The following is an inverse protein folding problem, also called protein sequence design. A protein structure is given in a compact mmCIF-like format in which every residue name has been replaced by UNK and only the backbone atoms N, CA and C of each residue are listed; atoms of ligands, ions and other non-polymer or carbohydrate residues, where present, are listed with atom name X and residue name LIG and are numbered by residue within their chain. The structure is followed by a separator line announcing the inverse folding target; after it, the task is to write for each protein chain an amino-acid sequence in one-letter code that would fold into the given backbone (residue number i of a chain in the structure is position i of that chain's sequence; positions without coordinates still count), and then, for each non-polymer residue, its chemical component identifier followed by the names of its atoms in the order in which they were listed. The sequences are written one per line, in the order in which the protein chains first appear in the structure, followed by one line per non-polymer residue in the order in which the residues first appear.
data_IF_265013422090
#
_entry.id   IF_265013422090
#
_cell.length_a   1.000
_cell.length_b   1.000
_cell.length_c   1.000
_cell.angle_alpha   90.00
_cell.angle_beta   90.00
_cell.angle_gamma   90.00
#
_symmetry.space_group_name_H-M   'P 1'
#
loop_
_entity.id
_entity.type
_entity.pdbx_description
1 polymer ?
#
# COMPACT_ATOMS: atom_id res chain seq x y z
N UNK A 1 18.51 -19.55 -18.39
CA UNK A 1 18.45 -17.50 -18.16
C UNK A 1 18.57 -17.85 -16.59
N UNK A 2 19.25 -16.91 -15.95
CA UNK A 2 19.70 -16.45 -14.45
C UNK A 2 18.59 -15.54 -14.07
N UNK A 3 18.24 -16.02 -12.68
CA UNK A 3 16.57 -14.86 -12.11
C UNK A 3 17.20 -13.31 -11.53
N UNK A 4 18.82 -13.85 -11.55
CA UNK A 4 19.84 -12.56 -11.61
C UNK A 4 19.53 -11.15 -12.75
N UNK A 5 19.36 -11.66 -13.94
CA UNK A 5 19.30 -10.72 -14.74
C UNK A 5 17.78 -10.63 -14.86
N UNK A 6 17.05 -10.46 -14.60
CA UNK A 6 15.41 -9.72 -14.53
C UNK A 6 15.40 -8.44 -13.71
N UNK A 7 14.93 -7.81 -14.99
CA UNK A 7 14.75 -6.16 -14.68
C UNK A 7 14.10 -6.16 -13.47
N UNK A 8 12.78 -6.35 -13.12
CA UNK A 8 11.48 -6.87 -12.23
C UNK A 8 12.41 -7.48 -10.62
N UNK A 9 13.22 -8.94 -10.98
CA UNK A 9 13.53 -9.47 -9.95
C UNK A 9 15.42 -8.85 -8.91
N UNK A 10 14.73 -7.22 -9.21
CA UNK A 10 15.70 -6.73 -8.02
C UNK A 10 15.45 -6.98 -6.67
N UNK A 11 16.59 -7.10 -5.91
CA UNK A 11 16.48 -7.34 -4.58
C UNK A 11 14.65 -6.82 -4.04
N UNK A 12 14.03 -7.81 -3.33
CA UNK A 12 12.96 -7.52 -3.14
C UNK A 12 12.61 -5.99 -2.22
N UNK A 13 11.86 -5.41 -2.24
CA UNK A 13 11.41 -4.40 -1.06
C UNK A 13 11.55 -4.93 0.06
N UNK A 14 11.40 -4.06 1.13
CA UNK A 14 11.56 -4.49 2.38
C UNK A 14 10.99 -5.97 2.62
N UNK A 15 10.33 -6.91 2.04
CA UNK A 15 9.68 -7.96 2.08
C UNK A 15 8.74 -7.82 3.47
N UNK A 16 8.02 -6.65 3.68
CA UNK A 16 7.41 -6.22 5.10
C UNK A 16 6.21 -7.23 4.98
N UNK A 17 5.38 -7.49 3.90
CA UNK A 17 4.08 -8.12 3.88
C UNK A 17 4.15 -9.44 4.35
N UNK A 18 5.18 -9.99 4.22
CA UNK A 18 5.89 -11.49 3.96
C UNK A 18 6.47 -11.83 5.51
N UNK A 19 7.29 -10.48 6.27
CA UNK A 19 7.66 -10.07 7.34
C UNK A 19 6.09 -10.06 8.79
N UNK A 20 5.39 -9.52 8.36
CA UNK A 20 4.34 -9.01 8.88
C UNK A 20 3.41 -11.03 9.28
N UNK A 21 3.03 -11.51 8.28
CA UNK A 21 2.69 -12.82 8.24
C UNK A 21 3.75 -13.46 9.56
N UNK A 22 4.88 -13.91 9.62
CA UNK A 22 5.99 -14.39 10.43
C UNK A 22 5.86 -13.40 11.88
N UNK A 23 5.75 -12.40 11.76
CA UNK A 23 5.90 -11.64 13.02
C UNK A 23 4.34 -11.99 13.67
N UNK A 24 2.94 -11.63 13.15
CA UNK A 24 2.14 -11.76 13.89
C UNK A 24 2.00 -13.34 13.83
N UNK A 25 2.33 -14.51 13.23
CA UNK A 25 1.97 -15.84 14.10
C UNK A 25 3.31 -16.37 15.22
N UNK A 26 4.25 -15.38 15.63
CA UNK A 26 5.08 -15.15 16.39
C UNK A 26 4.27 -14.55 17.84
N UNK A 27 3.54 -13.26 17.52
CA UNK A 27 3.16 -12.41 17.96
C UNK A 27 2.36 -13.46 19.36
N UNK A 28 1.32 -14.71 18.36
CA UNK A 28 0.54 -15.12 19.22
C UNK A 28 0.96 -16.55 19.69
N UNK A 29 2.54 -16.99 19.71
CA UNK A 29 2.67 -17.85 20.42
C UNK A 29 3.19 -19.11 19.33
N UNK A 30 2.84 -18.83 17.78
CA UNK A 30 2.88 -19.92 17.26
C UNK A 30 4.32 -20.14 16.34
N UNK A 31 4.80 -21.21 15.89
CA UNK A 31 5.77 -21.37 15.40
C UNK A 31 6.07 -20.58 13.84
N UNK A 32 6.96 -19.79 13.54
CA UNK A 32 6.91 -18.58 12.37
C UNK A 32 7.45 -19.67 11.15
N UNK A 33 7.54 -20.84 11.49
CA UNK A 33 8.23 -21.77 9.92
C UNK A 33 6.70 -22.51 9.34
N UNK A 34 5.67 -22.34 10.42
CA UNK A 34 4.49 -22.63 9.72
C UNK A 34 4.17 -21.85 8.24
N UNK A 35 3.92 -20.64 8.62
CA UNK A 35 3.59 -19.73 7.75
C UNK A 35 3.81 -19.51 6.51
N UNK A 36 5.06 -20.04 5.85
CA UNK A 36 6.20 -20.29 5.04
C UNK A 36 5.03 -19.75 3.61
N UNK A 37 3.87 -20.83 3.15
CA UNK A 37 2.99 -20.48 2.20
C UNK A 37 2.27 -19.12 1.94
N UNK A 38 1.84 -18.72 3.20
CA UNK A 38 0.84 -17.68 3.56
C UNK A 38 1.86 -16.55 3.18
N UNK A 39 2.90 -16.57 3.39
CA UNK A 39 4.10 -15.45 3.78
C UNK A 39 4.54 -14.97 2.02
N UNK A 40 4.69 -16.40 1.36
CA UNK A 40 5.08 -16.36 -0.04
C UNK A 40 4.02 -16.17 -1.02
N UNK A 41 2.40 -16.84 -0.50
CA UNK A 41 1.47 -15.94 -1.88
C UNK A 41 1.33 -14.53 -1.31
N UNK A 42 1.08 -14.21 0.14
CA UNK A 42 1.39 -12.33 -0.23
C UNK A 42 2.25 -11.60 -0.89
N UNK A 43 3.22 -12.03 -0.99
CA UNK A 43 4.43 -11.37 -2.09
C UNK A 43 4.06 -11.50 -3.57
N UNK A 44 3.91 -12.86 -3.17
CA UNK A 44 3.35 -13.20 -4.68
C UNK A 44 2.18 -12.00 -5.30
N UNK A 45 1.17 -12.31 -5.01
CA UNK A 45 0.07 -11.26 -4.90
C UNK A 45 0.50 -9.22 -4.54
N UNK A 46 1.29 -9.11 -4.07
CA UNK A 46 2.21 -7.86 -3.67
C UNK A 46 2.79 -7.63 -5.19
N UNK A 47 3.42 -8.51 -5.79
CA UNK A 47 4.47 -8.36 -6.64
C UNK A 47 3.71 -8.82 -8.38
N UNK A 48 2.29 -9.50 -7.85
CA UNK A 48 1.31 -9.21 -9.21
C UNK A 48 0.79 -7.77 -9.40
N UNK A 49 0.21 -7.16 -8.62
CA UNK A 49 -0.22 -5.86 -8.39
C UNK A 49 0.36 -4.83 -8.94
N UNK A 50 2.29 -5.11 -8.67
CA UNK A 50 3.00 -4.05 -9.04
C UNK A 50 3.13 -4.04 -10.66
N UNK A 51 3.18 -5.45 -11.04
CA UNK A 51 3.29 -5.83 -12.32
C UNK A 51 2.37 -4.70 -13.10
N UNK A 52 0.93 -5.10 -12.95
CA UNK A 52 -0.53 -3.96 -13.26
C UNK A 52 -0.50 -3.32 -13.03
N UNK A 53 -0.03 -2.47 -11.98
CA UNK A 53 -0.24 -1.21 -11.77
C UNK A 53 0.77 -0.27 -12.72
N UNK A 54 1.92 -0.93 -12.49
CA UNK A 54 2.97 -0.17 -13.92
C UNK A 54 2.39 0.02 -15.10
N UNK A 55 1.64 -1.30 -15.54
CA UNK A 55 0.80 -0.84 -17.24
C UNK A 55 -0.30 0.55 -17.21
N UNK A 56 -1.15 0.19 -15.87
CA UNK A 56 -2.16 1.14 -15.73
C UNK A 56 -1.54 2.46 -15.80
N UNK A 57 -0.64 2.71 -14.86
CA UNK A 57 -0.15 3.79 -14.74
C UNK A 57 0.69 4.13 -15.39
N UNK A 58 1.15 3.68 -16.72
CA UNK A 58 2.08 3.48 -17.53
C UNK A 58 4.15 4.02 -17.08
N UNK A 59 3.79 3.28 -15.66
CA UNK A 59 4.94 3.55 -15.32
C UNK A 59 6.27 3.24 -16.21
N UNK A 60 7.34 3.70 -16.50
CA UNK A 60 8.20 3.24 -17.65
C UNK A 60 9.46 2.54 -16.49
N UNK A 61 9.44 2.89 -15.36
CA UNK A 61 10.94 2.63 -14.36
C UNK A 61 9.96 2.55 -12.86
N UNK A 62 10.54 1.29 -12.12
CA UNK A 62 10.13 1.30 -11.07
C UNK A 62 11.64 1.08 -10.28
N UNK A 63 11.95 1.95 -8.96
CA UNK A 63 13.25 1.30 -8.66
C UNK A 63 14.28 1.76 -9.24
N UNK A 64 14.36 2.74 -10.09
CA UNK A 64 15.59 3.19 -10.88
C UNK A 64 15.89 1.71 -11.54
N UNK A 65 14.72 0.71 -12.44
CA UNK A 65 14.64 -0.11 -13.26
C UNK A 65 13.84 0.34 -13.67
N UNK A 66 13.86 -0.49 -15.30
CA UNK A 66 12.72 -0.51 -16.73
C UNK A 66 11.73 -1.34 -16.14
N UNK A 67 10.55 -1.25 -15.96
CA UNK A 67 9.40 -2.07 -15.75
C UNK A 67 9.28 -2.96 -16.39
N UNK A 68 8.57 -4.27 -15.98
CA UNK A 68 8.67 -5.11 -16.60
C UNK A 68 7.79 -5.26 -18.39
N UNK A 69 6.85 -4.55 -18.38
CA UNK A 69 5.68 -4.42 -19.48
C UNK A 69 6.87 -3.21 -20.63
N UNK A 70 7.61 -2.79 -20.21
CA UNK A 70 8.65 -1.55 -20.86
C UNK A 70 9.46 -2.98 -21.89
N UNK A 71 9.62 -3.80 -20.61
CA UNK A 71 10.89 -4.65 -21.46
C UNK A 71 10.28 -5.85 -22.02
N UNK A 72 9.32 -6.81 -21.48
CA UNK A 72 9.12 -7.68 -22.22
C UNK A 72 7.64 -7.82 -23.10
N UNK A 73 6.96 -6.49 -23.30
CA UNK A 73 5.18 -6.49 -23.56
C UNK A 73 4.35 -6.46 -22.70
N UNK A 74 3.52 -5.69 -23.23
CA UNK A 74 2.39 -5.54 -21.87
C UNK A 74 1.61 -6.80 -21.90
N UNK A 75 1.16 -7.37 -22.96
CA UNK A 75 0.66 -8.79 -22.43
C UNK A 75 1.26 -9.83 -21.19
N UNK A 76 2.61 -10.03 -22.42
CA UNK A 76 3.78 -10.67 -21.06
C UNK A 76 3.63 -10.61 -19.32
N UNK A 77 3.36 -9.35 -19.51
CA UNK A 77 3.72 -8.71 -18.01
C UNK A 77 2.24 -8.75 -17.11
N UNK A 78 1.00 -8.46 -18.07
CA UNK A 78 -0.71 -9.40 -17.75
C UNK A 78 -0.14 -10.63 -17.28
N UNK A 79 -0.08 -11.19 -18.40
CA UNK A 79 0.45 -12.91 -17.86
C UNK A 79 1.23 -13.09 -17.02
N UNK A 80 1.89 -12.39 -16.88
CA UNK A 80 2.85 -13.19 -15.64
C UNK A 80 2.12 -12.75 -14.29
N UNK A 81 1.38 -11.54 -13.97
CA UNK A 81 0.79 -11.40 -13.03
C UNK A 81 -0.24 -12.04 -12.78
N UNK A 82 -1.41 -12.39 -13.72
CA UNK A 82 -2.42 -13.51 -13.72
C UNK A 82 -1.44 -14.78 -13.15
N UNK A 83 -0.52 -15.53 -13.43
CA UNK A 83 0.42 -16.13 -13.20
C UNK A 83 0.56 -16.40 -11.74
N UNK A 84 1.25 -15.00 -11.47
CA UNK A 84 1.75 -14.88 -9.92
C UNK A 84 0.24 -15.44 -8.89
N UNK A 85 -0.82 -14.62 -9.13
CA UNK A 85 -2.09 -14.35 -8.27
C UNK A 85 -2.39 -16.31 -8.37
N UNK A 86 -2.59 -16.68 -10.00
CA UNK A 86 -3.33 -18.28 -9.56
C UNK A 86 -1.95 -19.32 -8.45
N UNK A 87 -0.77 -18.68 -8.71
CA UNK A 87 0.40 -19.52 -8.09
C UNK A 87 -0.13 -19.48 -6.55
N UNK A 88 -0.21 -17.99 -6.35
CA UNK A 88 -0.63 -17.33 -4.33
C UNK A 88 -1.43 -18.51 -3.93
N UNK A 89 -2.67 -18.29 -4.41
CA UNK A 89 -3.85 -19.12 -4.73
C UNK A 89 -3.70 -20.96 -4.57
N UNK A 90 -2.79 -21.26 -5.19
CA UNK A 90 -2.09 -22.68 -5.14
C UNK A 90 -1.44 -23.13 -4.44
N UNK A 91 -0.24 -22.12 -3.77
CA UNK A 91 0.54 -22.58 -2.83
C UNK A 91 -0.03 -22.56 -1.30
N UNK A 92 -0.92 -21.98 -1.22
CA UNK A 92 -1.83 -21.98 0.18
C UNK A 92 -3.25 -23.21 0.08
N UNK A 93 -3.00 -23.33 -1.02
CA UNK A 93 -4.45 -24.73 -1.40
C UNK A 93 -3.53 -25.89 -1.28
N UNK A 94 -2.31 -25.95 -1.70
CA UNK A 94 -1.20 -27.13 -1.34
C UNK A 94 -0.84 -27.10 -0.12
N UNK A 95 -0.82 -26.03 0.80
CA UNK A 95 -0.46 -25.98 2.21
C UNK A 95 -1.08 -26.94 3.12
N UNK A 96 -0.78 -28.10 3.74
CA UNK A 96 -1.12 -28.96 4.31
C UNK A 96 -1.76 -28.55 6.02
N UNK A 97 -1.39 -26.97 6.17
CA UNK A 97 -1.89 -26.66 7.56
C UNK A 97 -3.41 -26.85 7.62
N UNK A 98 -3.94 -27.06 8.77
CA UNK A 98 -5.38 -26.89 9.19
C UNK A 98 -6.16 -26.01 8.25
N UNK A 99 -5.30 -24.33 8.61
CA UNK A 99 -6.12 -23.43 8.33
C UNK A 99 -6.42 -22.64 6.97
N UNK A 100 -5.44 -23.60 5.96
CA UNK A 100 -5.23 -23.47 4.60
C UNK A 100 -6.57 -22.77 4.05
N UNK A 101 -7.64 -23.25 3.98
CA UNK A 101 -8.64 -23.45 3.29
C UNK A 101 -9.50 -21.74 3.56
N UNK A 102 -8.68 -21.42 4.92
CA UNK A 102 -9.33 -19.74 5.75
C UNK A 102 -8.33 -19.07 4.94
N UNK A 103 -7.28 -19.36 4.92
CA UNK A 103 -6.04 -18.27 4.07
C UNK A 103 -6.33 -17.87 2.26
N UNK A 104 -6.74 -19.17 1.72
CA UNK A 104 -6.84 -19.14 0.50
C UNK A 104 -8.12 -17.92 0.46
N UNK A 105 -9.71 -18.24 1.21
CA UNK A 105 -10.35 -17.65 1.50
C UNK A 105 -9.85 -15.90 1.43
N UNK A 106 -9.58 -15.74 2.20
CA UNK A 106 -9.04 -14.46 2.89
C UNK A 106 -7.99 -13.84 1.82
N UNK A 107 -6.66 -14.21 1.18
CA UNK A 107 -6.29 -13.67 0.88
C UNK A 107 -7.12 -13.70 -1.34
N UNK A 108 -8.11 -14.61 -1.08
CA UNK A 108 -9.08 -14.55 -1.79
C UNK A 108 -10.29 -13.08 -2.14
N UNK A 109 -10.43 -13.09 -1.15
CA UNK A 109 -10.98 -11.66 -0.26
C UNK A 109 -10.60 -10.25 -0.49
N UNK A 110 -9.24 -10.36 -0.49
CA UNK A 110 -8.54 -9.13 -0.25
C UNK A 110 -8.07 -9.24 -1.43
N UNK A 111 -7.95 -9.96 -2.32
CA UNK A 111 -7.46 -9.63 -3.69
C UNK A 111 -8.75 -8.73 -4.26
N UNK A 112 -9.99 -8.92 -4.07
CA UNK A 112 -11.31 -8.93 -4.74
C UNK A 112 -11.46 -7.21 -4.13
N UNK A 113 -11.09 -7.09 -2.89
CA UNK A 113 -11.12 -5.64 -2.44
C UNK A 113 -9.93 -4.72 -2.84
N UNK A 114 -8.44 -5.31 -3.17
CA UNK A 114 -7.29 -4.41 -3.95
C UNK A 114 -8.01 -4.45 -5.03
N UNK A 115 -8.64 -4.92 -6.16
CA UNK A 115 -8.85 -4.64 -7.43
C UNK A 115 -9.84 -3.59 -6.99
N UNK A 116 -11.00 -3.77 -6.36
CA UNK A 116 -11.98 -2.47 -6.14
C UNK A 116 -11.21 -1.37 -6.17
N UNK A 117 -10.32 -0.98 -5.21
CA UNK A 117 -9.63 -0.30 -5.13
C UNK A 117 -8.88 0.50 -6.23
N UNK A 118 -8.14 -0.78 -6.75
CA UNK A 118 -7.66 0.00 -8.14
C UNK A 118 -8.51 0.86 -8.91
N UNK A 119 -9.94 0.17 -9.42
CA UNK A 119 -10.39 0.46 -10.43
C UNK A 119 -11.31 2.02 -9.75
N UNK A 120 -11.21 2.23 -8.15
CA UNK A 120 -11.76 3.58 -7.38
C UNK A 120 -10.67 4.43 -8.21
N UNK A 121 -9.57 3.86 -7.92
CA UNK A 121 -8.78 4.91 -7.94
C UNK A 121 -8.17 5.37 -9.43
N UNK A 122 -8.36 4.76 -10.59
CA UNK A 122 -8.51 5.20 -12.38
C UNK A 122 -10.06 6.14 -11.95
N UNK A 123 -11.05 5.97 -11.18
CA UNK A 123 -11.80 6.48 -11.58
C UNK A 123 -11.99 7.99 -10.55
N UNK A 124 -10.95 7.79 -10.56
CA UNK A 124 -10.44 9.33 -9.58
C UNK A 124 -9.90 10.53 -10.22
N UNK A 125 -8.95 9.70 -11.37
CA UNK A 125 -8.29 10.16 -12.43
C UNK A 125 -9.73 11.30 -13.38
N UNK A 126 -10.49 11.09 -13.29
CA UNK A 126 -11.62 11.58 -14.54
C UNK A 126 -12.18 12.43 -13.26
N UNK A 127 -12.49 12.44 -12.29
CA UNK A 127 -13.25 12.78 -11.50
C UNK A 127 -12.79 13.89 -10.70
N UNK A 128 -13.56 15.37 -10.14
CA UNK A 128 -13.41 16.91 -9.87
C UNK A 128 -14.00 16.69 -8.39
N UNK A 129 -14.88 15.96 -7.82
CA UNK A 129 -16.18 15.87 -7.05
C UNK A 129 -15.15 14.50 -5.66
N UNK A 130 -13.89 14.47 -5.91
CA UNK A 130 -13.31 13.31 -4.81
C UNK A 130 -13.52 13.75 -3.63
N UNK A 131 -13.94 13.13 -2.84
CA UNK A 131 -14.74 13.30 -1.13
C UNK A 131 -13.21 12.51 -0.56
N UNK A 132 -12.85 12.92 0.98
CA UNK A 132 -11.97 12.69 1.25
C UNK A 132 -11.86 11.36 2.14
N UNK A 133 -13.49 10.92 2.48
CA UNK A 133 -14.01 9.70 3.10
C UNK A 133 -13.50 8.45 1.91
N UNK A 134 -13.99 8.86 0.36
CA UNK A 134 -14.08 8.06 -0.62
C UNK A 134 -12.01 7.67 -0.65
N UNK A 135 -11.44 9.22 -0.84
CA UNK A 135 -9.59 8.75 -0.84
C UNK A 135 -9.65 7.31 -0.01
N UNK A 136 -9.45 7.71 1.64
CA UNK A 136 -9.46 6.98 2.86
C UNK A 136 -9.94 5.55 2.37
N UNK A 137 -11.14 5.15 2.17
CA UNK A 137 -12.13 4.03 1.99
C UNK A 137 -10.82 3.41 0.22
N UNK A 138 -10.44 3.87 -0.79
CA UNK A 138 -10.00 3.70 -1.42
C UNK A 138 -8.32 3.15 -1.21
N UNK A 139 -7.80 4.08 -0.66
CA UNK A 139 -6.24 4.06 0.05
C UNK A 139 -6.17 2.90 0.95
N UNK A 140 -7.27 2.57 1.66
CA UNK A 140 -7.14 0.98 2.78
C UNK A 140 -7.72 0.00 1.49
N UNK A 141 -8.35 -0.04 0.90
CA UNK A 141 -8.38 -1.10 -0.01
C UNK A 141 -7.73 -1.52 -0.89
N UNK A 142 -6.88 -0.59 -1.70
CA UNK A 142 -5.59 -0.67 -2.64
C UNK A 142 -4.52 -1.02 -1.48
N UNK A 143 -4.40 -0.36 -0.42
CA UNK A 143 -2.93 -0.92 0.38
C UNK A 143 -2.95 -1.54 2.16
N UNK A 144 -4.38 -0.66 2.22
CA UNK A 144 -4.60 -1.32 3.61
C UNK A 144 -5.26 -3.09 3.78
N UNK A 145 -5.69 -3.59 2.97
CA UNK A 145 -6.46 -4.55 2.46
C UNK A 145 -5.14 -6.37 2.74
N UNK A 146 -3.97 -5.37 1.55
CA UNK A 146 -3.23 -6.45 1.65
C UNK A 146 -1.84 -7.05 3.42
N UNK A 147 -1.84 -5.84 3.65
CA UNK A 147 -1.75 -6.01 5.65
C UNK A 147 -2.23 -6.63 6.05
N UNK A 148 -3.36 -5.82 5.80
CA UNK A 148 -4.38 -6.29 7.31
C UNK A 148 -4.37 -8.20 7.09
N UNK A 149 -4.79 -8.69 5.64
CA UNK A 149 -4.79 -9.63 5.27
C UNK A 149 -3.38 -10.89 6.11
N UNK A 150 -2.69 -9.83 5.49
CA UNK A 150 -1.09 -11.10 6.12
C UNK A 150 -0.96 -11.11 7.47
N UNK A 151 -1.68 -9.73 8.56
CA UNK A 151 -1.63 -10.24 9.53
C UNK A 151 -2.32 -11.17 10.03
N UNK A 152 -3.62 -10.99 9.69
CA UNK A 152 -4.59 -12.41 9.68
C UNK A 152 -4.23 -13.58 9.45
N UNK A 153 -4.05 -13.50 8.81
CA UNK A 153 -3.40 -14.85 8.08
C UNK A 153 -2.40 -15.43 9.42
N UNK A 154 -1.32 -14.86 9.53
CA UNK A 154 -0.63 -15.26 10.48
C UNK A 154 -1.24 -15.78 11.91
N UNK A 155 -1.93 -14.79 12.45
CA UNK A 155 -2.66 -14.94 13.78
C UNK A 155 -3.64 -16.42 13.28
N UNK A 156 -4.15 -16.93 12.64
CA UNK A 156 -4.62 -18.38 11.90
C UNK A 156 -3.92 -18.76 12.17
N UNK A 157 -2.69 -18.90 11.77
CA UNK A 157 -1.41 -20.08 11.85
C UNK A 157 -0.85 -20.71 12.69
N UNK A 158 -0.80 -19.32 13.97
CA UNK A 158 -0.71 -19.51 15.31
C UNK A 158 -1.71 -19.99 16.30
N UNK A 159 -3.08 -20.74 15.42
CA UNK A 159 -4.08 -21.14 15.97
C UNK A 159 -4.85 -20.07 16.65
N UNK A 160 -4.77 -18.75 16.45
CA UNK A 160 -5.37 -17.72 17.05
C UNK A 160 -7.03 -17.62 16.50
N UNK A 161 -7.92 -16.92 17.39
CA UNK A 161 -9.36 -16.86 17.67
C UNK A 161 -9.59 -16.02 15.95
N UNK A 162 -10.39 -16.40 15.69
CA UNK A 162 -11.21 -15.16 14.33
C UNK A 162 -11.43 -13.71 15.33
N UNK A 163 -11.74 -13.51 16.45
CA UNK A 163 -11.09 -11.92 17.09
C UNK A 163 -10.03 -11.66 17.59
N UNK A 164 -8.77 -12.49 17.56
CA UNK A 164 -7.34 -12.05 17.14
C UNK A 164 -6.68 -12.06 15.78
N UNK A 165 -7.43 -12.90 14.66
CA UNK A 165 -7.20 -12.13 13.40
C UNK A 165 -7.49 -11.49 13.04
N UNK A 166 -9.19 -10.68 13.62
CA UNK A 166 -9.87 -9.41 13.19
C UNK A 166 -9.24 -8.31 13.73
N UNK A 167 -8.75 -8.47 15.19
CA UNK A 167 -8.19 -7.21 15.03
C UNK A 167 -6.46 -6.93 14.71
N UNK A 168 -5.55 -8.21 14.45
CA UNK A 168 -4.46 -8.34 13.62
C UNK A 168 -5.19 -7.61 12.20
N UNK A 169 -5.75 -7.60 11.53
CA UNK A 169 -6.31 -7.50 10.21
C UNK A 169 -6.57 -5.83 10.59
N UNK A 170 -7.01 -5.66 11.22
CA UNK A 170 -7.34 -3.92 11.40
C UNK A 170 -5.96 -3.50 11.90
N UNK A 171 -5.32 -4.21 12.48
CA UNK A 171 -3.82 -3.13 12.71
C UNK A 171 -2.97 -3.06 11.48
N UNK A 172 -3.28 -4.16 10.39
CA UNK A 172 -2.25 -4.34 9.51
C UNK A 172 -3.21 -3.29 8.47
N UNK A 173 -4.12 -2.97 8.19
CA UNK A 173 -5.05 -1.80 7.47
C UNK A 173 -4.84 -0.53 8.28
N UNK A 174 -4.60 -0.29 9.24
CA UNK A 174 -4.14 0.90 10.13
C UNK A 174 -3.06 1.68 9.46
N UNK A 175 -1.88 0.69 9.28
CA UNK A 175 -0.41 0.42 8.99
C UNK A 175 -0.21 0.75 7.85
N UNK A 176 -1.32 0.02 7.08
CA UNK A 176 -1.50 0.93 5.50
C UNK A 176 -1.50 2.15 5.48
N UNK A 177 -2.50 2.23 5.97
CA UNK A 177 -3.37 3.73 5.50
C UNK A 177 -2.37 4.70 5.95
N UNK A 178 -1.75 4.53 7.23
CA UNK A 178 -0.36 5.57 7.75
C UNK A 178 0.49 5.99 6.74
N UNK A 179 0.81 4.56 6.34
CA UNK A 179 1.61 4.18 5.20
C UNK A 179 1.72 5.02 4.05
N UNK A 180 0.30 4.67 3.25
CA UNK A 180 -0.30 5.59 2.23
C UNK A 180 -0.06 7.17 2.46
N UNK A 181 -0.46 7.90 3.55
CA UNK A 181 -0.38 9.30 3.92
C UNK A 181 1.19 9.08 3.64
N UNK A 182 2.17 8.65 4.01
CA UNK A 182 3.53 9.22 4.14
C UNK A 182 3.64 8.91 2.47
N UNK A 183 3.89 8.14 2.01
CA UNK A 183 4.02 7.77 0.81
C UNK A 183 3.73 9.05 -0.26
N UNK A 184 2.26 9.52 -0.17
CA UNK A 184 1.24 10.86 -0.78
C UNK A 184 2.39 11.89 -0.26
N UNK A 185 2.58 11.97 0.98
CA UNK A 185 3.40 13.41 1.03
C UNK A 185 5.12 13.26 0.50
N UNK A 186 5.71 12.15 0.14
CA UNK A 186 6.76 11.57 -0.45
C UNK A 186 6.67 12.17 -1.76
N UNK A 187 5.39 11.72 -2.53
CA UNK A 187 5.19 12.25 -3.33
C UNK A 187 4.80 13.48 -4.25
N UNK A 188 4.81 14.17 -3.27
CA UNK A 188 4.63 15.84 -3.73
C UNK A 188 5.86 16.92 -2.86
N UNK A 189 6.81 16.12 -2.25
CA UNK A 189 7.73 17.01 -1.09
C UNK A 189 9.26 15.40 -1.05
N UNK A 190 8.91 14.58 -1.42
CA UNK A 190 10.18 13.87 -1.60
C UNK A 190 11.69 13.89 -2.25
N UNK A 191 12.64 13.51 -1.26
CA UNK A 191 13.89 13.83 -2.69
C UNK A 191 14.42 13.08 -3.77
N UNK A 192 14.05 13.22 -4.83
CA UNK A 192 14.65 12.50 -5.83
C UNK A 192 15.83 11.96 -5.96
N UNK A 193 16.72 12.24 -5.11
CA UNK A 193 17.66 11.32 -4.60
C UNK A 193 17.82 9.88 -4.11
N UNK A 194 16.20 9.93 -2.78
CA UNK A 194 15.77 8.82 -2.79
C UNK A 194 14.54 7.82 -3.18
N UNK A 195 14.44 8.92 -3.33
CA UNK A 195 12.78 8.19 -4.31
C UNK A 195 12.69 7.95 -5.94
N UNK A 196 13.67 8.42 -6.45
CA UNK A 196 14.20 8.20 -7.97
C UNK A 196 12.62 8.72 -8.95
N UNK A 197 11.89 9.65 -8.05
CA UNK A 197 11.09 10.36 -8.96
C UNK A 197 11.41 11.47 -8.95
N UNK A 198 10.57 12.91 -9.82
CA UNK A 198 10.69 13.96 -9.87
C UNK A 198 10.36 14.62 -8.85
N UNK A 199 10.03 15.16 -7.88
CA UNK A 199 9.59 16.45 -6.91
C UNK A 199 8.46 17.07 -7.39
N UNK A 200 7.15 16.44 -6.79
CA UNK A 200 5.76 16.72 -7.24
C UNK A 200 5.31 15.59 -8.46
N UNK A 201 5.67 14.43 -8.43
CA UNK A 201 5.49 13.54 -9.12
C UNK A 201 3.98 12.88 -9.17
N UNK A 202 3.45 13.22 -8.06
CA UNK A 202 2.03 13.26 -7.77
C UNK A 202 1.09 14.07 -8.16
N UNK A 203 1.52 15.62 -8.02
CA UNK A 203 1.05 16.79 -8.66
C UNK A 203 0.94 16.75 -10.20
N UNK A 204 2.43 16.52 -10.92
CA UNK A 204 2.58 16.15 -12.64
C UNK A 204 1.39 15.54 -13.14
N UNK A 205 0.73 14.15 -12.65
CA UNK A 205 -0.08 13.53 -13.11
C UNK A 205 -1.50 14.40 -12.45
N UNK A 206 -1.76 15.62 -11.72
CA UNK A 206 -2.88 15.75 -10.87
C UNK A 206 -3.77 14.28 -10.17
N UNK A 207 -2.61 13.29 -9.77
CA UNK A 207 -3.00 12.71 -8.53
C UNK A 207 -3.97 13.08 -7.41
N UNK A 208 -5.39 12.15 -7.39
CA UNK A 208 -6.16 12.78 -6.09
C UNK A 208 -5.54 12.17 -4.93
N UNK A 209 -4.11 12.34 -4.60
CA UNK A 209 -3.76 11.81 -3.09
C UNK A 209 -3.99 12.63 -1.82
N UNK A 210 -4.29 11.74 -0.96
CA UNK A 210 -4.78 12.21 0.33
C UNK A 210 -4.70 13.73 0.49
N UNK A 211 -3.24 14.03 0.77
CA UNK A 211 -3.26 15.60 1.38
C UNK A 211 -3.77 16.61 0.15
N UNK A 212 -3.67 16.16 -1.14
CA UNK A 212 -4.27 16.85 -2.30
C UNK A 212 -5.79 16.89 -1.69
N UNK A 213 -6.71 15.74 -1.75
CA UNK A 213 -7.67 15.97 -1.54
C UNK A 213 -8.37 16.43 -0.55
N UNK A 214 -7.69 16.66 0.60
CA UNK A 214 -7.82 17.47 1.94
C UNK A 214 -7.69 18.87 1.40
N UNK A 215 -6.79 18.78 0.82
CA UNK A 215 -6.35 20.72 0.58
C UNK A 215 -7.74 21.31 -0.60
N UNK A 216 -8.06 20.12 -1.50
CA UNK A 216 -9.21 20.79 -2.67
C UNK A 216 -10.69 20.88 -1.45
N UNK A 217 -10.76 20.27 -0.70
CA UNK A 217 -11.94 20.16 0.32
C UNK A 217 -11.69 21.16 1.48
N UNK A 218 -10.91 21.77 1.61
CA UNK A 218 -10.55 22.59 2.38
C UNK A 218 -11.75 23.95 2.99
N UNK A 219 -11.99 24.16 1.79
CA UNK A 219 -12.83 25.95 1.27
C UNK A 219 -11.80 26.71 1.97
N UNK A 220 -10.89 26.99 1.38
CA UNK A 220 -9.32 28.28 1.35
C UNK A 220 -9.15 28.62 0.81
N UNK A 221 -8.64 29.85 0.35
CA UNK A 221 -7.81 30.53 -1.05
C UNK A 221 -7.03 29.57 -1.60
N UNK A 222 -6.32 28.67 -0.82
CA UNK A 222 -5.24 28.19 -1.58
C UNK A 222 -5.97 26.67 -1.79
N UNK A 223 -6.88 26.05 -1.23
CA UNK A 223 -7.69 25.31 -1.80
C UNK A 223 -8.62 25.56 -3.39
N UNK A 224 -8.70 26.70 -3.51
CA UNK A 224 -9.40 27.13 -4.33
C UNK A 224 -8.38 27.56 -5.81
N UNK A 225 -6.92 27.55 -4.96
CA UNK A 225 -6.15 27.83 -6.52
C UNK A 225 -5.77 26.52 -6.51
N UNK A 226 -5.17 25.42 -5.61
CA UNK A 226 -4.74 24.38 -6.42
C UNK A 226 -6.27 23.64 -7.19
N UNK A 227 -7.40 23.73 -7.18
CA UNK A 227 -8.61 23.40 -7.92
C UNK A 227 -8.50 24.03 -8.99
N UNK A 228 -7.94 25.42 -9.15
CA UNK A 228 -7.99 26.18 -10.87
C UNK A 228 -6.98 25.83 -11.52
N UNK A 229 -5.50 25.32 -10.98
CA UNK A 229 -4.37 24.76 -11.23
C UNK A 229 -4.92 22.89 -12.00
N UNK A 230 -5.28 22.13 -11.17
CA UNK A 230 -5.91 20.89 -11.19
C UNK A 230 -6.98 20.97 -12.67
N UNK A 231 -7.30 21.91 -13.30
CA UNK A 231 -8.45 22.11 -14.01
C UNK A 231 -7.86 22.74 -15.34
N UNK A 232 -6.97 22.69 -15.36
CA UNK A 232 -6.24 23.19 -16.39
C UNK A 232 -6.08 21.73 -17.32
N UNK A 233 -6.17 21.86 -18.65
CA UNK A 233 -6.16 20.47 -19.37
C UNK A 233 -5.06 20.55 -20.21
N UNK A 234 -3.85 21.19 -19.59
CA UNK A 234 -2.35 20.96 -20.30
C UNK A 234 -1.19 20.60 -19.33
N UNK A 235 -0.33 20.30 -19.81
CA UNK A 235 0.91 19.72 -18.56
C UNK A 235 0.70 21.38 -18.01
N UNK A 236 1.30 21.08 -16.84
CA UNK A 236 1.62 22.01 -15.53
C UNK A 236 2.83 22.51 -15.99
N UNK A 237 3.67 23.42 -15.74
CA UNK A 237 5.20 24.35 -15.87
C UNK A 237 5.57 23.70 -14.57
N UNK A 238 6.67 23.94 -14.57
CA UNK A 238 7.28 24.19 -13.30
C UNK A 238 7.13 24.97 -12.08
N UNK A 239 6.74 26.27 -12.45
CA UNK A 239 6.45 27.22 -11.91
C UNK A 239 4.78 26.98 -11.12
N UNK A 240 4.00 26.20 -11.95
CA UNK A 240 2.62 25.43 -11.90
C UNK A 240 3.00 24.62 -10.88
N UNK A 241 3.53 23.63 -10.97
CA UNK A 241 3.91 22.78 -9.75
C UNK A 241 4.42 22.87 -8.44
N UNK A 242 5.26 24.23 -8.65
CA UNK A 242 6.12 24.54 -7.67
C UNK A 242 4.21 25.52 -6.59
N UNK A 243 3.65 25.76 -7.34
CA UNK A 243 2.45 26.26 -6.88
C UNK A 243 1.30 25.44 -6.19
N UNK A 244 0.87 24.55 -6.96
CA UNK A 244 0.60 23.36 -6.07
C UNK A 244 0.89 22.60 -5.19
N UNK A 245 2.42 22.42 -5.42
CA UNK A 245 3.15 22.10 -3.45
C UNK A 245 2.41 23.19 -2.52
N UNK A 246 3.08 24.55 -2.97
CA UNK A 246 2.17 25.39 -2.17
C UNK A 246 0.66 25.81 -1.51
N UNK A 247 -0.12 25.41 -2.50
CA UNK A 247 -1.32 25.81 -2.33
C UNK A 247 -2.06 24.40 -1.87
N UNK A 248 -1.48 23.20 -1.51
CA UNK A 248 -1.75 22.06 -0.69
C UNK A 248 -1.03 22.58 0.77
N UNK A 249 -0.03 22.58 0.86
CA UNK A 249 0.99 23.30 1.97
C UNK A 249 -0.25 24.49 2.55
N UNK A 250 -0.44 25.26 1.87
CA UNK A 250 -1.26 26.60 2.55
C UNK A 250 -2.78 26.18 2.83
N UNK A 251 -3.70 25.11 2.23
CA UNK A 251 -4.54 25.02 2.81
C UNK A 251 -4.52 23.82 3.52
N UNK A 252 -3.30 23.72 4.18
CA UNK A 252 -3.38 22.70 5.20
C UNK A 252 -2.75 20.89 5.02
N UNK A 253 -3.61 21.19 3.84
CA UNK A 253 -3.11 19.24 3.49
C UNK A 253 -2.29 18.48 3.74
N UNK A 254 -0.85 19.22 4.26
CA UNK A 254 0.43 18.22 4.39
C UNK A 254 0.04 18.24 5.88
N UNK A 255 -0.49 19.62 6.77
CA UNK A 255 -1.01 19.24 8.31
C UNK A 255 -1.38 17.64 8.39
N UNK A 256 -2.59 17.96 7.64
CA UNK A 256 -4.15 17.27 7.90
C UNK A 256 -3.10 15.82 7.46
N UNK A 257 -2.37 15.57 6.71
CA UNK A 257 -1.57 13.70 6.01
C UNK A 257 -0.82 13.48 7.14
N UNK A 258 -0.09 14.44 7.45
CA UNK A 258 0.74 14.30 8.88
C UNK A 258 0.02 13.67 10.01
N UNK A 259 -1.10 14.41 10.44
CA UNK A 259 -1.91 14.35 11.90
C UNK A 259 -2.69 12.82 11.81
N UNK A 260 -3.60 12.96 10.75
CA UNK A 260 -4.29 11.78 10.11
C UNK A 260 -3.25 10.23 10.39
N UNK A 261 -2.13 10.10 9.92
CA UNK A 261 -1.20 9.39 9.81
C UNK A 261 -0.94 9.19 11.32
N UNK A 262 -0.26 9.73 12.02
CA UNK A 262 -0.54 9.63 13.39
C UNK A 262 -1.44 9.03 14.54
N UNK A 263 -3.03 9.67 13.56
CA UNK A 263 -4.06 8.77 14.24
C UNK A 263 -4.17 7.61 13.80
N UNK A 264 -3.97 7.28 12.21
CA UNK A 264 -3.72 5.98 12.08
C UNK A 264 -3.02 5.11 12.86
N UNK A 265 -1.92 5.41 13.04
CA UNK A 265 -0.87 4.58 14.03
C UNK A 265 -1.48 4.54 15.18
N UNK A 266 -2.00 5.22 15.92
CA UNK A 266 -2.47 5.22 17.27
C UNK A 266 -3.87 4.22 17.13
N UNK A 267 -4.54 4.23 15.85
CA UNK A 267 -5.53 2.99 16.05
C UNK A 267 -4.97 1.61 15.91
N UNK A 268 -3.57 1.86 15.11
CA UNK A 268 -3.22 0.24 14.84
C UNK A 268 -2.52 -0.04 16.24
N UNK A 269 -2.31 0.46 17.31
CA UNK A 269 -1.56 0.35 18.46
C UNK A 269 -2.66 -0.30 19.12
N UNK A 270 -3.85 0.54 19.23
CA UNK A 270 -5.19 -0.38 19.87
C UNK A 270 -5.70 -1.25 19.50
N UNK A 271 -5.66 -1.79 18.25
CA UNK A 271 -5.97 -3.15 17.45
C UNK A 271 -4.95 -4.12 18.03
N UNK A 272 -3.52 -4.07 17.78
CA UNK A 272 -2.72 -4.94 18.64
C UNK A 272 -2.64 -5.24 19.85
N UNK A 273 -3.02 -4.25 20.73
CA UNK A 273 -3.34 -4.34 22.27
C UNK A 273 -4.32 -4.94 22.47
N UNK A 274 -5.21 -5.46 21.47
CA UNK A 274 -6.48 -6.50 21.82
C UNK A 274 -5.96 -7.58 21.29
N UNK A 275 -4.78 -7.96 20.48
CA UNK A 275 -5.04 -9.04 19.77
C UNK A 275 -3.70 -9.86 20.54
N UNK A 276 -2.52 -8.92 21.04
CA UNK A 276 -1.67 -8.94 21.78
C UNK A 276 -1.54 -8.32 23.21
N UNK A 277 -2.49 -9.16 24.09
CA UNK A 277 -2.07 -8.32 25.53
C UNK A 277 -0.50 -8.30 26.10
N UNK A 278 0.02 -9.35 25.82
CA UNK A 278 1.78 -8.89 26.53
C UNK A 278 2.85 -8.74 25.38
N UNK A 279 3.51 -7.36 25.88
CA UNK A 279 3.35 -5.77 25.14
C UNK A 279 4.95 -6.79 24.47
N UNK A 280 5.47 -7.43 25.06
CA UNK A 280 6.70 -8.08 24.93
C UNK A 280 6.70 -9.24 23.63
N UNK A 281 5.55 -9.46 23.44
CA UNK A 281 5.20 -10.27 22.54
C UNK A 281 4.81 -9.85 20.70
N UNK A 282 4.59 -8.52 21.07
CA UNK A 282 4.45 -7.46 19.90
C UNK A 282 5.16 -7.14 19.40
N UNK A 283 6.90 -6.39 20.02
CA UNK A 283 7.85 -6.11 19.36
C UNK A 283 8.08 -5.91 18.08
N UNK A 284 8.22 -7.20 17.49
CA UNK A 284 8.39 -7.51 16.18
C UNK A 284 7.56 -6.68 15.13
N UNK A 285 6.16 -6.78 15.79
CA UNK A 285 5.36 -6.09 14.86
C UNK A 285 5.26 -4.25 15.10
N UNK A 286 5.58 -4.37 16.28
CA UNK A 286 5.53 -2.76 16.43
C UNK A 286 7.12 -2.15 15.65
N UNK A 287 8.10 -2.97 15.70
CA UNK A 287 9.47 -2.59 14.75
C UNK A 287 8.99 -2.57 13.40
N UNK A 288 8.17 -3.52 12.81
CA UNK A 288 7.34 -3.68 11.56
C UNK A 288 7.04 -2.43 10.83
N UNK A 289 5.69 -1.63 11.78
CA UNK A 289 4.89 -0.87 12.09
C UNK A 289 5.67 0.58 11.62
N UNK A 290 7.06 0.89 12.86
CA UNK A 290 8.07 2.29 12.63
C UNK A 290 8.71 2.05 11.48
N UNK A 291 9.12 0.39 10.67
CA UNK A 291 9.85 0.82 8.85
C UNK A 291 9.00 0.91 8.38
N UNK A 292 7.28 0.43 8.06
CA UNK A 292 6.91 1.49 7.48
C UNK A 292 6.36 2.64 7.12
N UNK A 293 6.37 3.48 8.44
CA UNK A 293 6.05 4.16 8.92
C UNK A 293 7.28 5.98 9.01
N UNK A 294 8.09 5.03 9.44
CA UNK A 294 9.71 5.96 9.48
C UNK A 294 10.01 6.22 7.77
N UNK A 295 9.67 6.44 6.95
CA UNK A 295 9.92 7.06 5.81
C UNK A 295 10.31 7.99 5.59
N UNK A 296 11.39 8.63 6.48
CA UNK A 296 11.85 10.05 6.44
C UNK A 296 12.94 10.71 5.20
N UNK A 297 11.75 11.43 4.07
CA UNK A 297 12.17 12.91 3.49
C UNK A 297 13.51 12.30 2.62
#
# INVERSE_FOLDING_TARGET
MCIRDRPSAAPSGKAIRPALVLAATQALGGDPAKPTAAAAAVELVHNFTLLHDDIIDRDETRRHRPTAWLVFGTTEAILAGDAMHSLALRLLAEDGHAVAGDAVRRLADCVVELCEGQQIDCAFEQRSDVSLTECLAMAEAKTGALLGAACAMGARYAGGSEEAAQALDGFGREIGLAFQLIDDLIGIWGDPEVTGKPVGADLLVRKKSLPVVAALRSGTPDGDRLAELYALERQLTAEELASCAAAVEGAGGRAWAQGESCERMAAAMSQLAVAVPEPSAADELLALAELVTRRTH
#
